data_IF_477350454856
#
_entry.id   IF_477350454856
#
_cell.length_a   1.000
_cell.length_b   1.000
_cell.length_c   1.000
_cell.angle_alpha   90.00
_cell.angle_beta   90.00
_cell.angle_gamma   90.00
#
_symmetry.space_group_name_H-M   'P 1'
#
loop_
_entity.id
_entity.type
_entity.pdbx_description
1 polymer ?
#
# COMPACT_ATOMS: atom_id res chain seq x y z
N UNK A 1 12.72 33.55 27.43
CA UNK A 1 13.03 31.57 26.83
C UNK A 1 12.79 31.79 25.87
N UNK A 2 12.88 32.11 25.27
CA UNK A 2 12.19 32.49 23.37
C UNK A 2 13.15 32.90 21.69
N UNK A 3 14.45 32.97 22.33
CA UNK A 3 15.35 34.00 21.46
C UNK A 3 15.97 32.58 20.73
N UNK A 4 16.22 31.49 21.37
CA UNK A 4 16.92 30.65 20.82
C UNK A 4 16.40 29.33 19.67
N UNK A 5 15.33 29.29 19.98
CA UNK A 5 14.08 28.76 18.93
C UNK A 5 14.39 28.91 17.51
N UNK A 6 14.33 30.01 17.73
CA UNK A 6 14.16 30.96 16.40
C UNK A 6 15.70 30.95 15.53
N UNK A 7 16.97 31.04 15.95
CA UNK A 7 18.08 30.69 15.59
C UNK A 7 18.14 29.65 15.33
N UNK A 8 17.81 28.67 16.07
CA UNK A 8 17.73 26.73 15.25
C UNK A 8 17.12 26.76 13.94
N UNK A 9 16.06 27.16 13.78
CA UNK A 9 14.75 27.23 12.83
C UNK A 9 15.47 27.68 12.04
N UNK A 10 16.68 29.15 11.40
CA UNK A 10 16.96 29.45 10.17
C UNK A 10 17.72 28.90 10.06
N UNK A 11 19.20 27.65 10.68
CA UNK A 11 20.08 27.07 10.70
C UNK A 11 19.50 26.21 9.80
N UNK A 12 18.64 24.94 10.18
CA UNK A 12 17.78 24.20 9.48
C UNK A 12 17.32 24.51 7.84
N UNK A 13 16.68 25.19 7.88
CA UNK A 13 16.10 25.97 6.96
C UNK A 13 17.30 26.47 4.98
N UNK A 14 18.36 26.96 5.83
CA UNK A 14 18.88 27.51 5.12
C UNK A 14 19.82 26.19 4.43
N UNK A 15 20.72 25.57 5.37
CA UNK A 15 21.58 23.70 5.10
C UNK A 15 20.01 23.11 4.02
N UNK A 16 19.38 22.80 4.45
CA UNK A 16 18.19 22.18 3.71
C UNK A 16 18.28 22.29 1.50
N UNK A 17 18.14 23.93 2.28
CA UNK A 17 18.25 24.46 0.73
C UNK A 17 19.02 24.51 0.04
N UNK A 18 20.33 24.49 0.38
CA UNK A 18 21.70 24.44 -0.42
C UNK A 18 21.97 22.58 -0.70
N UNK A 19 21.33 21.42 0.33
CA UNK A 19 21.71 20.65 -0.35
C UNK A 19 21.02 20.19 -1.38
N UNK A 20 19.60 20.91 -1.43
CA UNK A 20 18.42 20.26 -2.22
C UNK A 20 19.03 21.21 -4.14
N UNK A 21 19.81 22.11 -3.80
CA UNK A 21 19.90 22.47 -5.13
C UNK A 21 21.80 22.12 -5.79
N UNK A 22 22.60 21.49 -5.25
CA UNK A 22 23.63 20.51 -5.36
C UNK A 22 23.70 19.33 -6.02
N UNK A 23 22.43 18.39 -5.53
CA UNK A 23 21.60 16.69 -5.80
C UNK A 23 21.09 17.19 -7.01
N UNK A 24 20.46 18.31 -7.66
CA UNK A 24 20.09 17.97 -9.16
C UNK A 24 21.43 18.63 -10.14
N UNK A 25 21.72 18.95 -9.59
CA UNK A 25 23.36 19.09 -10.67
C UNK A 25 24.00 17.51 -10.54
N UNK A 26 24.19 17.30 -9.83
CA UNK A 26 24.88 15.72 -9.91
C UNK A 26 24.04 14.78 -11.05
N UNK A 27 22.91 14.58 -10.53
CA UNK A 27 21.95 13.64 -11.28
C UNK A 27 21.74 13.85 -13.14
N UNK A 28 22.18 15.46 -13.17
CA UNK A 28 21.64 15.92 -14.67
C UNK A 28 23.11 15.48 -15.01
N UNK A 29 24.07 15.32 -14.46
CA UNK A 29 25.53 14.49 -15.36
C UNK A 29 25.79 13.57 -15.24
N UNK A 30 25.04 12.75 -14.32
CA UNK A 30 25.42 11.26 -14.12
C UNK A 30 24.30 10.88 -15.93
N UNK A 31 23.25 11.57 -16.10
CA UNK A 31 22.53 11.31 -16.93
C UNK A 31 23.42 11.16 -18.85
N UNK A 32 23.51 12.68 -18.66
CA UNK A 32 24.54 12.86 -19.85
C UNK A 32 25.58 11.98 -20.44
N UNK A 33 26.35 11.45 -19.38
CA UNK A 33 27.09 10.34 -19.55
C UNK A 33 26.78 8.97 -20.16
N UNK A 34 25.69 8.61 -19.50
CA UNK A 34 25.17 7.55 -19.63
C UNK A 34 24.21 7.07 -21.35
N UNK A 35 23.99 8.08 -22.00
CA UNK A 35 23.47 8.14 -23.12
C UNK A 35 24.03 8.29 -24.70
N UNK A 36 25.92 8.17 -24.78
CA UNK A 36 26.32 7.84 -25.33
C UNK A 36 26.74 6.61 -25.81
N UNK A 37 26.80 5.14 -24.89
CA UNK A 37 27.31 4.10 -24.87
C UNK A 37 26.15 3.18 -25.19
N UNK A 38 25.56 3.48 -26.27
CA UNK A 38 24.08 2.80 -26.62
C UNK A 38 23.88 3.35 -28.13
N UNK A 39 24.82 3.02 -29.00
CA UNK A 39 24.77 2.42 -30.48
C UNK A 39 26.07 2.04 -31.05
N UNK A 40 25.93 0.92 -30.67
CA UNK A 40 26.79 -0.26 -31.77
C UNK A 40 26.19 -1.48 -31.41
N UNK A 41 25.45 -2.13 -32.17
CA UNK A 41 25.98 -3.18 -32.68
C UNK A 41 24.47 -4.22 -33.14
N UNK A 42 24.18 -3.92 -34.26
CA UNK A 42 23.59 -4.83 -35.23
C UNK A 42 24.33 -5.91 -36.02
N UNK A 43 24.43 -7.28 -35.54
CA UNK A 43 24.58 -8.01 -36.65
C UNK A 43 23.45 -9.08 -36.57
N UNK A 44 22.92 -9.53 -37.92
CA UNK A 44 21.75 -10.41 -38.20
C UNK A 44 22.52 -11.55 -38.39
N UNK A 45 21.46 -12.86 -37.49
CA UNK A 45 22.01 -13.82 -37.78
C UNK A 45 20.33 -15.17 -37.53
N UNK A 46 20.19 -15.25 -38.95
CA UNK A 46 19.30 -15.91 -38.82
C UNK A 46 19.36 -17.27 -38.41
N UNK A 47 18.75 -18.25 -37.46
CA UNK A 47 18.60 -19.35 -37.16
C UNK A 47 17.61 -19.53 -36.88
N UNK A 48 16.34 -20.17 -37.94
CA UNK A 48 14.72 -20.78 -37.47
C UNK A 48 15.10 -21.77 -36.34
N UNK A 49 15.49 -21.79 -35.11
CA UNK A 49 14.94 -22.46 -34.16
C UNK A 49 12.99 -22.63 -33.29
N UNK A 50 12.03 -23.14 -34.03
CA UNK A 50 11.35 -23.60 -33.44
C UNK A 50 11.17 -23.71 -32.08
N UNK A 51 11.01 -22.75 -31.18
CA UNK A 51 10.48 -23.08 -29.90
C UNK A 51 9.49 -23.06 -29.48
N UNK A 52 8.55 -23.39 -30.08
CA UNK A 52 7.28 -23.46 -28.72
C UNK A 52 7.24 -22.59 -27.36
N UNK A 53 7.53 -21.49 -27.23
CA UNK A 53 7.07 -21.22 -25.86
C UNK A 53 5.76 -21.07 -25.37
N UNK A 54 5.92 -22.25 -24.15
CA UNK A 54 4.18 -22.41 -23.79
C UNK A 54 4.31 -21.04 -23.39
N UNK A 55 3.11 -20.69 -23.60
CA UNK A 55 2.48 -19.51 -23.78
C UNK A 55 1.35 -19.72 -22.35
N UNK A 56 2.20 -20.08 -21.15
CA UNK A 56 1.24 -21.06 -20.11
C UNK A 56 1.88 -20.16 -19.21
N UNK A 57 2.36 -19.21 -18.25
CA UNK A 57 2.73 -19.39 -17.43
C UNK A 57 2.87 -17.45 -17.54
N UNK A 58 2.39 -16.60 -17.72
CA UNK A 58 1.55 -15.33 -17.22
C UNK A 58 0.34 -15.85 -16.02
N UNK A 59 0.93 -16.40 -14.65
CA UNK A 59 0.10 -16.27 -13.71
C UNK A 59 -0.67 -14.52 -13.95
N UNK A 60 -1.75 -14.68 -14.54
CA UNK A 60 -2.86 -14.00 -14.43
C UNK A 60 -3.05 -13.65 -12.69
N UNK A 61 -2.15 -12.55 -12.76
CA UNK A 61 -2.05 -11.79 -11.07
C UNK A 61 -4.07 -11.31 -10.79
N UNK A 62 -4.55 -12.29 -10.04
CA UNK A 62 -6.42 -12.30 -10.46
C UNK A 62 -6.27 -11.44 -9.93
N UNK A 63 -7.13 -10.09 -10.34
CA UNK A 63 -7.07 -8.97 -9.35
C UNK A 63 -8.21 -8.77 -8.34
N UNK A 64 -7.82 -9.11 -6.93
CA UNK A 64 -8.52 -9.40 -5.90
C UNK A 64 -9.68 -7.79 -5.81
N UNK A 65 -11.24 -8.20 -5.71
CA UNK A 65 -12.27 -7.31 -5.52
C UNK A 65 -12.90 -6.61 -4.26
N UNK A 66 -13.25 -6.09 -4.23
CA UNK A 66 -14.13 -5.97 -2.70
C UNK A 66 -15.01 -7.21 -2.28
N UNK A 67 -15.63 -7.82 -3.69
CA UNK A 67 -16.89 -8.96 -3.56
C UNK A 67 -15.98 -10.05 -2.86
N UNK A 68 -14.37 -10.15 -2.92
CA UNK A 68 -14.07 -11.04 -2.81
C UNK A 68 -13.26 -10.80 -1.08
N UNK A 69 -13.54 -10.41 -0.54
CA UNK A 69 -13.23 -9.77 0.84
C UNK A 69 -14.70 -10.22 1.46
N UNK A 70 -15.64 -10.05 0.98
CA UNK A 70 -17.11 -9.90 1.16
C UNK A 70 -16.98 -11.23 2.71
N UNK A 71 -16.87 -12.66 1.98
CA UNK A 71 -17.46 -13.48 3.17
C UNK A 71 -16.17 -13.36 4.14
N UNK A 72 -15.25 -13.12 4.08
CA UNK A 72 -14.51 -12.50 5.38
C UNK A 72 -14.41 -11.78 6.39
N UNK A 73 -15.27 -10.58 5.54
CA UNK A 73 -15.72 -9.12 6.69
C UNK A 73 -17.00 -9.98 7.27
N UNK A 74 -18.16 -10.59 6.65
CA UNK A 74 -19.38 -11.03 6.54
C UNK A 74 -19.07 -12.09 8.11
N UNK A 75 -18.06 -13.02 8.20
CA UNK A 75 -17.93 -13.99 9.19
C UNK A 75 -16.86 -12.68 10.37
N UNK A 76 -16.57 -12.50 10.52
CA UNK A 76 -15.31 -11.47 11.24
C UNK A 76 -15.70 -10.15 11.72
N UNK A 77 -16.08 -9.37 10.60
CA UNK A 77 -16.44 -8.14 10.73
C UNK A 77 -18.02 -7.32 11.40
N UNK A 78 -18.62 -8.01 10.48
CA UNK A 78 -20.02 -7.25 10.64
C UNK A 78 -20.86 -7.47 11.70
N UNK A 79 -19.92 -8.58 12.42
CA UNK A 79 -20.93 -8.49 13.88
C UNK A 79 -20.60 -7.17 14.86
N UNK A 80 -19.68 -6.16 14.58
CA UNK A 80 -19.51 -4.67 14.93
C UNK A 80 -19.28 -3.94 14.27
N UNK A 81 -19.36 -3.74 12.36
CA UNK A 81 -18.90 -3.20 11.74
C UNK A 81 -19.79 -3.50 10.50
N UNK A 82 -21.09 -3.21 11.06
CA UNK A 82 -22.18 -3.58 9.92
C UNK A 82 -23.02 -2.92 10.38
N UNK A 83 -24.43 -2.01 10.13
CA UNK A 83 -25.91 -1.80 10.70
C UNK A 83 -26.44 -3.28 11.43
N UNK A 84 -27.10 -2.53 12.70
CA UNK A 84 -27.19 -1.44 13.20
C UNK A 84 -25.53 -1.44 13.85
N UNK A 85 -24.99 -2.28 14.04
CA UNK A 85 -23.84 -2.13 15.17
C UNK A 85 -22.61 -1.46 14.88
N UNK A 86 -22.49 -0.72 13.67
CA UNK A 86 -21.46 -0.08 13.34
C UNK A 86 -21.61 1.57 14.22
N UNK A 87 -22.15 1.87 14.77
CA UNK A 87 -22.78 3.29 15.15
C UNK A 87 -21.82 3.06 16.19
N UNK A 88 -21.04 2.43 16.97
CA UNK A 88 -20.21 2.26 17.91
C UNK A 88 -19.06 2.77 18.27
N UNK A 89 -18.30 2.50 16.75
CA UNK A 89 -17.79 2.62 16.21
C UNK A 89 -17.06 3.25 14.92
N UNK A 90 -18.32 3.90 14.29
CA UNK A 90 -18.63 4.77 13.08
C UNK A 90 -18.05 4.03 11.99
N UNK A 91 -17.92 2.92 12.01
CA UNK A 91 -16.79 2.30 10.52
C UNK A 91 -18.23 1.47 9.95
N UNK A 92 -18.45 1.15 8.98
CA UNK A 92 -19.72 0.31 8.35
C UNK A 92 -18.39 -0.76 7.57
N UNK A 93 -18.33 -1.70 7.22
CA UNK A 93 -17.64 -2.64 6.11
C UNK A 93 -18.74 -3.44 5.33
N UNK A 94 -19.96 -2.74 5.18
CA UNK A 94 -20.59 -3.71 4.75
C UNK A 94 -20.73 -3.66 3.38
N UNK A 95 -20.44 -2.80 2.67
CA UNK A 95 -20.31 -1.96 1.09
C UNK A 95 -19.09 -1.90 0.80
N UNK A 96 -18.77 -1.60 -0.31
CA UNK A 96 -17.47 -0.93 -0.75
C UNK A 96 -16.99 0.75 -0.20
N UNK A 97 -18.56 1.26 -0.50
CA UNK A 97 -18.44 2.73 -0.68
C UNK A 97 -18.24 2.99 1.01
N UNK A 98 -19.01 1.97 1.64
CA UNK A 98 -18.97 2.61 3.59
C UNK A 98 -17.84 2.14 3.97
N UNK A 99 -16.94 1.80 3.47
CA UNK A 99 -15.60 1.42 3.22
C UNK A 99 -14.62 2.08 2.85
N UNK A 100 -15.06 2.50 2.17
CA UNK A 100 -14.16 3.67 1.31
C UNK A 100 -14.24 5.17 2.27
N UNK A 101 -15.53 5.22 2.81
CA UNK A 101 -15.87 6.30 3.55
C UNK A 101 -15.13 6.32 4.28
N UNK A 102 -14.58 5.02 5.44
CA UNK A 102 -13.73 5.09 6.76
C UNK A 102 -14.64 5.08 7.89
N UNK A 103 -13.85 5.95 8.83
CA UNK A 103 -14.93 5.97 10.12
C UNK A 103 -14.76 7.86 10.39
N UNK A 104 -15.35 7.47 11.95
CA UNK A 104 -15.20 8.90 12.78
C UNK A 104 -13.78 9.82 12.42
N UNK A 105 -12.97 8.67 12.92
CA UNK A 105 -11.19 9.23 12.51
C UNK A 105 -10.56 8.90 11.48
N UNK A 106 -11.00 9.28 10.28
CA UNK A 106 -10.97 9.18 9.05
C UNK A 106 -10.84 7.95 8.41
N UNK A 107 -10.27 7.93 7.32
CA UNK A 107 -10.39 6.88 6.03
C UNK A 107 -9.23 5.61 6.98
N UNK A 108 -10.05 4.41 6.75
CA UNK A 108 -9.55 3.02 6.63
C UNK A 108 -8.70 2.41 6.00
N UNK A 109 -8.83 2.54 4.78
CA UNK A 109 -7.84 2.51 3.65
C UNK A 109 -7.12 3.84 3.06
N UNK A 110 -5.81 3.33 2.90
CA UNK A 110 -5.40 4.36 1.69
C UNK A 110 -4.87 3.51 0.12
N UNK A 111 -5.90 3.69 -0.76
CA UNK A 111 -5.23 2.57 -1.85
C UNK A 111 -3.77 2.92 -2.06
N UNK A 112 -3.12 1.61 -2.87
CA UNK A 112 -1.76 1.27 -3.27
C UNK A 112 -1.03 1.08 -1.93
N UNK A 113 -1.38 1.48 -0.41
CA UNK A 113 -0.63 1.69 0.57
C UNK A 113 -0.84 1.39 1.76
N UNK A 114 -1.14 -0.49 1.87
CA UNK A 114 -1.35 -1.12 2.62
C UNK A 114 -0.49 -0.61 4.27
N UNK A 115 0.28 -0.12 4.51
CA UNK A 115 0.78 -0.33 5.57
C UNK A 115 1.02 1.14 6.26
N UNK A 116 -0.02 1.99 6.05
CA UNK A 116 -0.92 3.11 6.67
C UNK A 116 -1.92 3.03 6.28
N UNK A 117 -2.73 1.69 5.87
CA UNK A 117 -4.28 1.56 6.11
C UNK A 117 -4.57 0.87 7.47
N UNK A 118 -5.15 1.41 7.86
CA UNK A 118 -6.03 1.08 9.13
C UNK A 118 -6.30 -0.07 9.44
N UNK A 119 -7.43 0.11 8.39
CA UNK A 119 -7.77 -1.66 8.10
C UNK A 119 -6.52 -2.38 8.19
N UNK A 120 -5.65 -2.77 7.52
CA UNK A 120 -4.35 -3.66 7.77
C UNK A 120 -3.78 -4.20 8.90
N UNK A 121 -3.54 -2.50 9.35
CA UNK A 121 -2.92 -2.41 10.48
C UNK A 121 -3.59 -3.24 12.17
N UNK A 122 -4.84 -2.96 11.94
CA UNK A 122 -5.80 -3.13 13.09
C UNK A 122 -5.63 -4.69 12.55
N UNK A 123 -5.76 -5.59 11.67
CA UNK A 123 -5.71 -6.96 11.55
C UNK A 123 -4.30 -7.48 11.84
N UNK A 124 -3.13 -7.13 11.56
CA UNK A 124 -1.43 -7.42 11.12
C UNK A 124 -1.72 -7.22 12.91
N UNK A 125 -1.91 -6.46 13.54
CA UNK A 125 -1.16 -6.25 15.03
C UNK A 125 -0.45 -5.33 15.33
N UNK A 126 0.18 -4.02 14.02
CA UNK A 126 0.68 -3.62 13.80
C UNK A 126 0.21 -1.97 14.39
N UNK A 127 -0.57 -2.05 14.63
CA UNK A 127 -1.35 -0.88 15.11
C UNK A 127 -1.31 -0.69 16.32
N UNK A 128 -0.71 0.43 16.92
CA UNK A 128 -0.06 0.67 18.37
C UNK A 128 -1.08 1.34 19.67
N UNK A 129 -2.66 1.89 19.04
CA UNK A 129 -3.74 2.51 19.43
C UNK A 129 -4.71 1.61 19.41
N UNK A 130 -5.05 0.88 20.38
CA UNK A 130 -6.46 0.19 20.82
C UNK A 130 -6.25 -1.26 20.65
N UNK A 131 -7.45 -1.97 20.06
CA UNK A 131 -7.09 -3.54 20.42
C UNK A 131 -7.01 -3.93 18.91
N UNK A 132 -6.23 -4.97 18.44
CA UNK A 132 -6.27 -5.79 17.67
C UNK A 132 -7.51 -6.25 17.02
N UNK A 133 -7.30 -6.33 15.65
CA UNK A 133 -8.49 -6.74 15.35
C UNK A 133 -8.64 -8.12 14.33
N UNK A 134 -9.59 -9.51 14.10
CA UNK A 134 -10.98 -8.81 14.99
C UNK A 134 -11.19 -9.18 16.80
N UNK A 135 -11.52 -8.74 17.69
CA UNK A 135 -11.36 -8.44 18.97
C UNK A 135 -11.61 -9.85 19.49
N UNK A 136 -12.75 -10.20 18.87
CA UNK A 136 -13.32 -11.91 19.43
C UNK A 136 -12.66 -12.83 18.82
N UNK A 137 -11.54 -12.71 18.28
CA UNK A 137 -10.47 -13.31 17.96
C UNK A 137 -9.14 -13.11 17.67
N UNK A 138 -8.34 -11.95 18.35
CA UNK A 138 -6.96 -11.56 18.15
C UNK A 138 -6.04 -12.41 17.19
N UNK A 139 -6.07 -13.41 17.78
CA UNK A 139 -4.98 -14.58 16.58
C UNK A 139 -5.57 -14.98 15.18
N UNK A 140 -7.14 -14.36 15.09
CA UNK A 140 -7.06 -15.40 13.92
C UNK A 140 -6.17 -14.96 12.65
N UNK A 141 -5.68 -14.25 12.08
CA UNK A 141 -4.61 -13.65 11.09
C UNK A 141 -3.57 -14.52 11.35
N UNK A 142 -3.20 -14.35 12.84
CA UNK A 142 -2.34 -15.36 12.81
C UNK A 142 -2.35 -16.76 12.40
N UNK A 143 -3.44 -17.30 12.37
CA UNK A 143 -4.06 -18.46 11.65
C UNK A 143 -4.18 -18.92 10.41
N UNK A 144 -4.82 -17.85 9.95
CA UNK A 144 -4.84 -17.33 8.69
C UNK A 144 -4.38 -16.00 7.79
N UNK A 145 -3.26 -16.76 7.46
CA UNK A 145 -2.13 -15.49 7.10
C UNK A 145 -2.76 -15.57 5.46
N UNK A 146 -3.25 -16.22 5.11
CA UNK A 146 -3.47 -16.29 3.91
C UNK A 146 -4.95 -15.69 3.62
N UNK A 147 -5.23 -14.82 4.68
CA UNK A 147 -7.11 -13.85 4.50
C UNK A 147 -6.57 -12.76 5.06
N UNK A 148 -5.06 -12.31 5.68
CA UNK A 148 -4.64 -11.07 5.74
C UNK A 148 -4.06 -10.88 5.10
N UNK A 149 -3.22 -11.89 3.67
CA UNK A 149 -2.68 -11.30 2.51
C UNK A 149 -3.59 -10.51 1.21
N UNK A 150 -4.98 -11.43 1.44
CA UNK A 150 -5.71 -10.83 1.00
C UNK A 150 -6.20 -9.11 0.91
N UNK A 151 -6.22 -9.06 2.37
CA UNK A 151 -6.55 -7.50 2.87
C UNK A 151 -5.85 -6.79 2.01
N UNK A 152 -4.21 -7.17 2.50
CA UNK A 152 -3.03 -6.77 1.85
C UNK A 152 -3.17 -5.97 0.03
N UNK A 153 -3.20 -7.30 -0.34
CA UNK A 153 -3.00 -7.37 -1.79
C UNK A 153 -4.25 -6.57 -2.22
N UNK A 154 -5.08 -6.68 -1.63
CA UNK A 154 -6.67 -5.60 -2.30
C UNK A 154 -6.28 -4.38 -1.93
N UNK A 155 -5.72 -3.83 -0.87
CA UNK A 155 -5.43 -2.45 -0.95
C UNK A 155 -4.07 -2.18 -1.81
N UNK A 156 -2.97 -2.88 -1.56
CA UNK A 156 -2.15 -3.16 -2.68
C UNK A 156 -2.51 -2.40 -4.26
N UNK A 157 -3.28 -2.90 -4.51
CA UNK A 157 -3.80 -3.19 -5.88
C UNK A 157 -4.91 -1.59 -6.17
N UNK A 158 -5.14 -0.98 -4.76
CA UNK A 158 -5.55 0.34 -5.15
C UNK A 158 -7.41 0.24 -4.70
N UNK A 159 -7.99 -0.98 -3.85
CA UNK A 159 -8.95 -1.12 -3.68
C UNK A 159 -9.95 -1.33 -4.86
N UNK A 160 -9.82 -2.38 -5.36
CA UNK A 160 -11.18 -2.31 -6.50
C UNK A 160 -11.88 -2.72 -5.93
N UNK A 161 -13.10 -2.58 -6.40
CA UNK A 161 -14.71 -2.71 -6.19
C UNK A 161 -14.84 -3.93 -6.65
#
# INVERSE_FOLDING_TARGET
MNSNRKYFQSIIFKTFKFFRRNVFYLGFFFFLVNTVFFISSCEDNNEASNQNLDQDTIATIDSIRFQDLTSLFENRCYSCHSEPEYSFYALNLDSYENTMLGSQNGPVVVPFDPENSLLYTKCSGEHVDGDRMPQDNVNFFDNRPDKLQMIYDWILQGCLE
#
